data_IF_724094025488
#
_entry.id   IF_724094025488
#
_cell.length_a   1.000
_cell.length_b   1.000
_cell.length_c   1.000
_cell.angle_alpha   90.00
_cell.angle_beta   90.00
_cell.angle_gamma   90.00
#
_symmetry.space_group_name_H-M   'P 1'
#
loop_
_entity.id
_entity.type
_entity.pdbx_description
1 polymer ?
#
# COMPACT_ATOMS: atom_id res chain seq x y z
N UNK A 1 16.07 -0.78 -13.67
CA UNK A 1 16.82 -0.70 -12.29
C UNK A 1 16.39 -1.23 -11.12
N UNK A 2 16.81 -1.55 -10.08
CA UNK A 2 16.32 -2.71 -9.15
C UNK A 2 16.03 -1.67 -8.03
N UNK A 3 14.21 -1.66 -7.54
CA UNK A 3 13.92 -0.61 -6.99
C UNK A 3 14.67 -0.46 -5.42
N UNK A 4 15.17 0.32 -4.78
CA UNK A 4 16.00 0.64 -3.76
C UNK A 4 15.53 0.44 -2.77
N UNK A 5 16.02 -0.20 -1.84
CA UNK A 5 15.53 0.18 0.00
C UNK A 5 13.86 -1.26 -0.63
N UNK A 6 14.15 -1.81 -1.27
CA UNK A 6 12.56 -2.48 -1.52
C UNK A 6 12.47 -3.65 -0.47
N UNK A 7 11.07 -3.82 0.11
CA UNK A 7 11.07 -5.27 0.97
C UNK A 7 9.53 -5.20 1.48
N UNK A 8 9.01 -5.87 2.75
CA UNK A 8 8.07 -6.29 2.43
C UNK A 8 7.58 -6.28 4.69
N UNK A 9 6.92 -5.22 4.80
CA UNK A 9 6.51 -4.89 6.20
C UNK A 9 5.51 -5.34 6.62
N UNK A 10 5.55 -6.37 7.56
CA UNK A 10 4.50 -6.53 8.81
C UNK A 10 4.34 -5.94 9.87
N UNK A 11 2.91 -5.29 9.98
CA UNK A 11 1.99 -4.49 10.87
C UNK A 11 1.18 -4.65 11.31
N UNK A 12 0.65 -3.80 11.80
CA UNK A 12 -1.00 -3.67 12.01
C UNK A 12 -1.48 -2.24 11.78
N UNK A 13 -2.81 -2.03 10.67
CA UNK A 13 -3.17 -0.71 10.81
C UNK A 13 -4.25 0.27 11.81
N UNK A 14 -3.71 1.76 11.62
CA UNK A 14 -3.67 2.04 13.13
C UNK A 14 -4.75 3.50 12.61
N UNK A 15 -4.36 3.71 11.80
CA UNK A 15 -5.43 5.33 11.10
C UNK A 15 -4.96 5.24 9.27
N UNK A 16 -5.89 6.30 8.99
CA UNK A 16 -5.62 6.49 7.48
C UNK A 16 -6.05 7.31 7.14
N UNK A 17 -5.53 8.52 6.08
CA UNK A 17 -6.18 9.89 5.62
C UNK A 17 -5.82 9.80 3.86
N UNK A 18 -6.84 9.79 3.35
CA UNK A 18 -6.69 10.22 2.09
C UNK A 18 -6.98 11.37 1.16
N UNK A 19 -5.54 11.70 0.59
CA UNK A 19 -5.62 12.52 -0.62
C UNK A 19 -6.50 12.68 -1.15
N UNK A 20 -7.65 13.52 -1.77
CA UNK A 20 -8.19 13.96 -3.01
C UNK A 20 -7.47 14.90 -4.06
N UNK A 21 -8.13 14.64 -5.27
CA UNK A 21 -7.42 15.71 -6.55
C UNK A 21 -7.54 16.88 -5.89
N UNK A 22 -8.46 17.84 -5.42
CA UNK A 22 -7.71 19.46 -4.77
C UNK A 22 -6.58 18.94 -3.84
N UNK A 23 -6.34 18.31 -2.98
CA UNK A 23 -5.17 18.14 -2.10
C UNK A 23 -4.26 17.57 -2.20
N UNK A 24 -4.00 16.77 -3.49
CA UNK A 24 -2.73 16.70 -4.08
C UNK A 24 -3.42 16.35 -5.90
N UNK A 25 -3.03 17.59 -6.47
CA UNK A 25 -3.41 17.19 -8.22
C UNK A 25 -2.61 16.51 -8.83
N UNK A 26 -1.49 16.15 -8.61
CA UNK A 26 0.00 15.60 -9.16
C UNK A 26 -0.21 13.83 -8.63
N UNK A 27 -0.62 13.43 -7.32
CA UNK A 27 0.10 11.95 -6.93
C UNK A 27 -1.07 12.01 -5.48
N UNK A 28 -2.26 12.29 -5.65
CA UNK A 28 -3.11 11.49 -4.42
C UNK A 28 -2.61 10.22 -4.27
N UNK A 29 -3.04 9.99 -3.05
CA UNK A 29 -2.47 8.61 -2.20
C UNK A 29 -3.21 8.39 -0.48
N UNK A 30 -3.99 7.10 -0.40
CA UNK A 30 -3.93 7.00 0.70
C UNK A 30 -2.61 6.52 1.65
N UNK A 31 -2.58 7.31 2.76
CA UNK A 31 -1.51 7.32 3.96
C UNK A 31 -2.12 6.40 4.61
N UNK A 32 -1.51 5.27 4.90
CA UNK A 32 -2.35 4.33 5.43
C UNK A 32 -0.78 4.68 6.89
N UNK A 33 -1.73 4.48 8.53
CA UNK A 33 -0.70 4.43 9.10
C UNK A 33 -0.43 3.58 9.96
N UNK A 34 0.96 2.53 10.78
CA UNK A 34 0.33 1.51 11.31
C UNK A 34 2.04 1.53 11.92
N UNK A 35 1.49 0.07 12.70
CA UNK A 35 2.75 -0.10 13.54
C UNK A 35 3.16 -1.27 13.82
N UNK A 36 4.31 -1.78 14.16
CA UNK A 36 4.93 -3.39 14.00
C UNK A 36 4.77 -3.92 15.84
N UNK A 37 4.58 -3.21 16.56
CA UNK A 37 4.41 -3.52 17.77
C UNK A 37 3.23 -4.46 18.02
N UNK A 38 3.93 -5.70 18.14
CA UNK A 38 2.47 -6.76 18.48
C UNK A 38 2.34 -7.05 19.87
N UNK A 39 2.90 -6.46 21.02
CA UNK A 39 2.51 -6.39 22.27
C UNK A 39 1.45 -5.32 22.60
N UNK A 40 1.46 -3.44 22.07
CA UNK A 40 1.13 -2.78 22.73
C UNK A 40 0.60 -2.01 21.29
N UNK A 41 -0.78 -1.25 20.63
CA UNK A 41 -0.78 -0.28 20.41
C UNK A 41 -0.14 1.05 20.24
N UNK A 42 0.57 1.87 20.14
CA UNK A 42 1.34 2.96 19.99
C UNK A 42 0.38 4.12 20.58
N UNK A 43 0.56 4.38 21.56
CA UNK A 43 -0.36 6.03 22.07
C UNK A 43 0.17 7.32 21.24
N UNK A 44 -0.82 7.76 19.94
CA UNK A 44 -0.23 8.39 19.06
C UNK A 44 -1.83 9.20 18.91
N UNK A 45 -2.05 10.95 18.84
CA UNK A 45 -3.03 12.12 18.63
C UNK A 45 -3.42 11.14 17.46
N UNK A 46 -4.63 11.17 17.73
CA UNK A 46 -5.67 10.72 16.56
C UNK A 46 -6.51 12.07 15.62
N UNK A 47 -5.73 13.66 16.42
CA UNK A 47 -6.10 14.59 15.85
C UNK A 47 -5.23 15.04 15.59
N UNK A 48 -4.15 14.43 15.23
CA UNK A 48 -2.34 15.16 14.90
C UNK A 48 -2.45 15.90 13.55
N UNK A 49 -3.24 15.03 12.57
CA UNK A 49 -3.55 15.42 10.98
C UNK A 49 -5.28 15.91 10.56
N UNK A 50 -5.97 15.97 11.44
CA UNK A 50 -7.26 16.78 11.41
C UNK A 50 -7.73 17.39 10.54
N UNK A 51 -7.91 17.27 9.87
CA UNK A 51 -7.98 17.81 8.32
C UNK A 51 -9.53 18.37 8.24
N UNK A 52 -9.15 19.63 7.90
CA UNK A 52 -10.23 20.49 7.72
C UNK A 52 -10.20 20.23 5.63
N UNK A 53 -11.81 19.58 5.81
CA UNK A 53 -12.15 19.41 4.84
C UNK A 53 -12.16 21.18 3.58
N UNK A 54 -10.83 20.88 2.66
CA UNK A 54 -11.37 22.60 1.67
C UNK A 54 -10.45 22.92 2.10
N UNK A 55 -9.29 22.66 2.86
CA UNK A 55 -8.16 23.80 3.31
C UNK A 55 -6.88 23.02 3.14
N UNK A 56 -6.04 23.89 2.27
CA UNK A 56 -4.47 23.34 1.76
C UNK A 56 -3.97 22.50 3.00
N UNK A 57 -3.12 21.59 3.04
CA UNK A 57 -2.48 20.94 4.17
C UNK A 57 -1.66 22.12 4.51
N UNK A 58 -1.34 21.89 5.48
CA UNK A 58 0.00 22.51 6.54
C UNK A 58 1.04 22.20 5.73
N UNK A 59 2.41 23.41 5.30
CA UNK A 59 2.94 22.27 4.77
C UNK A 59 4.24 22.60 5.89
N UNK A 60 4.11 23.06 7.09
CA UNK A 60 5.08 22.82 7.98
C UNK A 60 4.59 22.08 8.89
N UNK A 61 3.49 21.55 9.16
CA UNK A 61 3.28 20.04 9.72
C UNK A 61 3.97 18.71 8.82
N UNK A 62 4.47 17.37 9.31
CA UNK A 62 4.85 16.77 8.43
C UNK A 62 3.67 15.82 9.06
N UNK A 63 4.20 15.19 7.65
CA UNK A 63 2.97 13.74 7.10
C UNK A 63 3.10 12.78 8.00
N UNK A 64 4.08 12.68 8.52
CA UNK A 64 4.04 11.32 10.00
C UNK A 64 3.75 11.64 11.06
N UNK A 65 2.84 10.70 11.84
CA UNK A 65 2.31 10.76 12.95
C UNK A 65 3.22 10.46 13.99
N UNK A 66 3.99 11.01 15.11
CA UNK A 66 4.60 10.43 16.09
C UNK A 66 4.32 9.11 16.05
N UNK A 67 5.14 8.09 16.48
CA UNK A 67 5.04 6.48 16.78
C UNK A 67 4.06 5.69 15.98
N UNK A 68 4.10 6.13 14.74
CA UNK A 68 3.30 4.84 13.70
C UNK A 68 4.41 5.71 12.53
N UNK A 69 4.23 4.20 11.99
CA UNK A 69 5.30 4.51 10.13
C UNK A 69 3.66 4.57 8.87
N UNK A 70 4.00 5.33 8.27
CA UNK A 70 3.33 5.52 7.25
C UNK A 70 3.40 4.93 5.67
N UNK A 71 2.57 4.65 5.26
CA UNK A 71 2.54 3.82 4.07
C UNK A 71 2.23 5.16 3.06
N UNK A 72 2.50 4.90 1.84
CA UNK A 72 2.14 6.11 0.76
C UNK A 72 1.49 4.73 -0.31
N UNK A 73 0.47 4.61 -0.12
CA UNK A 73 -0.12 4.06 -1.44
C UNK A 73 -1.13 4.61 -2.36
N UNK A 74 -0.75 4.84 -3.83
CA UNK A 74 -1.28 5.34 -4.69
C UNK A 74 -2.35 4.95 -5.32
N UNK A 75 -3.14 6.00 -5.08
CA UNK A 75 -4.59 6.17 -5.92
C UNK A 75 -4.88 6.62 -7.02
N UNK A 76 -3.94 6.84 -7.68
CA UNK A 76 -4.08 7.26 -9.17
C UNK A 76 -2.66 6.93 -9.74
N UNK A 77 -2.76 6.93 -11.45
CA UNK A 77 -1.52 7.35 -12.00
C UNK A 77 -1.65 8.79 -12.21
N UNK A 78 0.03 8.73 -12.24
CA UNK A 78 0.87 10.07 -12.67
C UNK A 78 0.94 10.32 -14.64
N UNK A 79 0.35 8.97 -15.15
CA UNK A 79 0.30 9.34 -16.17
C UNK A 79 -0.75 10.33 -16.93
N UNK A 80 -0.62 10.05 -18.54
CA UNK A 80 -1.81 10.79 -19.21
C UNK A 80 -2.99 10.31 -18.79
N UNK A 81 -3.34 8.78 -18.52
CA UNK A 81 -4.43 7.65 -18.05
C UNK A 81 -4.23 7.54 -16.29
N UNK A 82 -5.41 8.19 -15.78
CA UNK A 82 -5.39 8.28 -14.05
C UNK A 82 -5.88 7.35 -13.47
N UNK A 83 -6.65 6.33 -14.58
CA UNK A 83 -7.38 4.92 -14.16
C UNK A 83 -6.28 4.34 -13.37
N UNK A 84 -6.60 3.51 -12.16
CA UNK A 84 -5.62 2.15 -11.87
C UNK A 84 -6.32 0.92 -12.28
N UNK A 85 -5.55 -0.37 -12.58
CA UNK A 85 -6.33 -1.46 -12.26
C UNK A 85 -5.82 -1.94 -10.76
N UNK A 86 -6.87 -2.00 -10.63
CA UNK A 86 -6.92 -2.79 -9.53
C UNK A 86 -7.44 -4.41 -8.70
N UNK A 87 -7.23 -4.92 -8.26
CA UNK A 87 -7.36 -6.29 -7.97
C UNK A 87 -7.67 -6.99 -6.36
N UNK A 88 -9.21 -6.96 -6.08
CA UNK A 88 -9.65 -8.14 -4.79
C UNK A 88 -9.72 -9.27 -5.03
N UNK A 89 -8.49 -9.73 -4.37
CA UNK A 89 -8.47 -10.73 -3.95
C UNK A 89 -9.07 -11.45 -3.10
N UNK A 90 -9.87 -12.12 -3.01
CA UNK A 90 -10.67 -12.79 -1.21
C UNK A 90 -9.84 -14.04 -1.15
N UNK A 91 -9.51 -14.40 -2.05
CA UNK A 91 -8.98 -16.24 -2.48
C UNK A 91 -7.83 -16.20 -2.38
N UNK A 92 -6.74 -15.15 -1.75
CA UNK A 92 -5.64 -15.29 -1.53
C UNK A 92 -4.93 -16.60 -0.67
N UNK A 93 -5.90 -16.34 0.21
CA UNK A 93 -5.65 -17.68 1.51
C UNK A 93 -4.98 -19.24 0.72
N UNK A 94 -5.42 -19.35 -0.20
CA UNK A 94 -5.00 -20.58 -0.87
C UNK A 94 -3.52 -20.73 -1.46
N UNK A 95 -3.03 -19.33 -1.96
CA UNK A 95 -1.71 -19.24 -2.51
C UNK A 95 -0.66 -19.64 -1.58
N UNK A 96 0.47 -20.08 -1.70
CA UNK A 96 1.24 -20.17 -1.04
C UNK A 96 2.30 -19.18 -0.31
N UNK A 97 1.90 -17.86 -1.06
CA UNK A 97 2.20 -16.51 -0.61
C UNK A 97 2.18 -16.50 1.12
N UNK A 98 0.94 -16.84 1.15
CA UNK A 98 0.23 -16.50 2.45
C UNK A 98 1.10 -17.24 3.58
N UNK A 99 1.75 -18.44 3.52
CA UNK A 99 2.58 -19.11 4.28
C UNK A 99 3.67 -18.33 4.73
N UNK A 100 4.56 -17.59 3.65
CA UNK A 100 5.84 -17.02 3.79
C UNK A 100 5.35 -15.90 4.32
N UNK A 101 4.02 -15.22 4.19
CA UNK A 101 4.15 -13.89 4.88
C UNK A 101 3.78 -14.42 6.04
N UNK A 102 2.88 -15.22 7.01
CA UNK A 102 2.84 -15.65 8.15
C UNK A 102 3.87 -15.54 9.07
N UNK A 103 4.94 -16.29 8.28
CA UNK A 103 6.15 -16.46 8.73
C UNK A 103 7.28 -15.46 8.93
N UNK A 104 6.36 -14.10 9.02
CA UNK A 104 7.26 -12.85 8.66
C UNK A 104 7.59 -12.57 10.52
N UNK A 105 8.54 -12.48 10.99
CA UNK A 105 8.38 -11.05 12.23
C UNK A 105 8.02 -9.88 11.51
N UNK A 106 6.99 -9.42 13.20
CA UNK A 106 6.54 -8.19 12.57
C UNK A 106 8.23 -6.92 12.24
N UNK A 107 7.87 -6.12 11.29
CA UNK A 107 8.73 -4.99 11.24
C UNK A 107 9.06 -4.89 9.66
N UNK A 108 10.20 -4.61 9.09
CA UNK A 108 10.45 -4.23 7.96
C UNK A 108 11.24 -5.20 7.45
N UNK A 109 11.55 -5.95 6.28
CA UNK A 109 12.23 -7.38 5.72
C UNK A 109 12.13 -6.48 4.19
N UNK A 110 14.03 -6.81 4.58
CA UNK A 110 14.57 -6.20 3.32
C UNK A 110 14.75 -7.19 1.83
N UNK A 111 14.47 -6.97 0.50
CA UNK A 111 14.64 -8.10 -0.36
C UNK A 111 16.25 -7.55 -0.65
N UNK A 112 17.36 -7.95 -0.32
CA UNK A 112 18.77 -7.44 -0.93
C UNK A 112 18.38 -8.46 -2.11
N UNK A 113 19.33 -7.95 -3.51
CA UNK A 113 18.96 -8.53 -5.08
C UNK A 113 18.93 -9.65 -5.10
N UNK A 114 17.37 -10.18 -5.05
CA UNK A 114 17.08 -11.09 -5.99
C UNK A 114 17.37 -12.61 -6.05
N UNK A 115 18.65 -12.96 -5.24
CA UNK A 115 18.84 -14.40 -5.12
C UNK A 115 18.63 -15.24 -3.50
N UNK A 116 18.78 -14.30 -2.43
CA UNK A 116 18.28 -14.69 -1.44
C UNK A 116 16.54 -15.39 -1.09
N UNK A 117 15.71 -14.90 -1.94
CA UNK A 117 14.29 -15.18 -2.09
C UNK A 117 13.80 -15.56 -3.70
N UNK A 118 14.43 -16.89 -4.01
CA UNK A 118 13.80 -17.77 -5.09
C UNK A 118 12.06 -17.29 -5.41
N UNK A 119 12.20 -16.09 -6.35
CA UNK A 119 11.05 -15.05 -6.54
C UNK A 119 9.97 -14.83 -5.78
N UNK A 120 10.59 -14.41 -4.96
CA UNK A 120 9.94 -13.95 -3.55
C UNK A 120 9.68 -12.89 -3.17
N UNK A 121 10.03 -12.04 -4.15
CA UNK A 121 9.42 -10.02 -4.00
C UNK A 121 7.84 -10.49 -4.80
N UNK A 122 7.16 -9.30 -4.80
CA UNK A 122 5.81 -9.46 -5.31
C UNK A 122 5.98 -9.50 -6.94
N UNK A 123 5.08 -10.33 -7.16
CA UNK A 123 4.81 -10.13 -8.96
C UNK A 123 4.06 -10.58 -9.29
N UNK A 124 2.67 -9.89 -9.50
CA UNK A 124 1.78 -10.24 -10.02
C UNK A 124 1.47 -11.06 -10.95
N UNK A 125 2.32 -11.07 -11.90
CA UNK A 125 2.23 -11.90 -13.46
C UNK A 125 2.75 -13.18 -13.20
N UNK A 126 4.44 -13.33 -12.68
CA UNK A 126 4.89 -14.00 -12.49
C UNK A 126 4.36 -15.32 -11.46
N UNK A 127 3.81 -14.52 -10.14
CA UNK A 127 3.43 -15.21 -9.03
C UNK A 127 2.24 -15.92 -9.19
N UNK A 128 1.28 -15.67 -10.61
CA UNK A 128 0.35 -16.44 -10.61
C UNK A 128 -0.85 -15.36 -9.69
N UNK A 129 -0.89 -14.24 -8.96
CA UNK A 129 -1.41 -14.28 -7.68
C UNK A 129 -3.02 -13.40 -8.29
N UNK A 130 -3.12 -13.29 -9.35
CA UNK A 130 -4.21 -13.07 -10.49
C UNK A 130 -4.45 -13.23 -11.81
N UNK A 131 -5.43 -13.68 -12.11
CA UNK A 131 -5.90 -13.54 -13.54
C UNK A 131 -6.04 -12.31 -14.35
N UNK A 132 -4.81 -11.98 -15.10
CA UNK A 132 -4.74 -10.33 -15.57
C UNK A 132 -6.47 -9.86 -15.74
N UNK A 133 -7.55 -10.55 -16.65
CA UNK A 133 -8.46 -10.89 -16.91
C UNK A 133 -9.70 -10.45 -15.98
N UNK A 134 -9.15 -10.64 -14.43
CA UNK A 134 -10.13 -10.25 -13.57
C UNK A 134 -10.22 -9.22 -12.80
N UNK A 135 -8.96 -7.93 -13.19
CA UNK A 135 -8.83 -7.10 -12.73
C UNK A 135 -9.85 -6.01 -13.38
N UNK A 136 -9.87 -4.87 -12.20
CA UNK A 136 -11.14 -3.76 -12.38
C UNK A 136 -10.03 -2.90 -12.58
N UNK A 137 -10.12 -1.69 -13.93
CA UNK A 137 -9.61 -0.20 -14.03
C UNK A 137 -10.94 0.28 -13.82
N UNK A 138 -10.53 1.05 -12.82
CA UNK A 138 -11.21 2.06 -12.11
C UNK A 138 -10.79 3.31 -12.10
N UNK A 139 -11.79 4.65 -12.19
CA UNK A 139 -11.42 5.81 -12.14
C UNK A 139 -10.89 6.20 -10.57
N UNK A 140 -10.45 7.33 -10.40
CA UNK A 140 -10.26 7.95 -9.15
C UNK A 140 -10.84 9.16 -9.05
N UNK A 141 -11.58 9.19 -7.75
CA UNK A 141 -12.47 10.76 -6.91
C UNK A 141 -13.31 10.71 -8.00
N UNK A 142 -14.40 9.97 -8.29
CA UNK A 142 -15.40 10.45 -9.20
C UNK A 142 -16.95 9.92 -8.09
N UNK A 143 -17.46 11.08 -7.99
CA UNK A 143 -19.20 10.70 -7.57
C UNK A 143 -19.79 9.57 -7.76
N UNK A 144 -20.38 8.99 -6.94
CA UNK A 144 -21.01 7.47 -6.78
C UNK A 144 -20.44 6.69 -5.46
N UNK A 145 -20.66 5.26 -5.73
CA UNK A 145 -20.19 4.47 -5.25
C UNK A 145 -20.15 3.00 -5.51
N UNK A 146 -18.95 2.57 -5.00
CA UNK A 146 -18.39 1.38 -6.06
C UNK A 146 -17.85 1.83 -7.31
N UNK A 147 -17.65 2.79 -8.10
CA UNK A 147 -17.24 3.14 -9.29
C UNK A 147 -15.99 4.04 -9.54
N UNK A 148 -14.95 4.36 -8.58
CA UNK A 148 -13.89 4.54 -7.67
C UNK A 148 -12.77 3.70 -7.27
N UNK A 149 -12.02 3.62 -7.27
CA UNK A 149 -10.38 3.10 -6.16
C UNK A 149 -11.15 3.31 -4.83
N UNK A 150 -11.59 4.84 -4.40
CA UNK A 150 -11.57 5.07 -2.82
C UNK A 150 -12.72 4.45 -2.57
N UNK A 151 -13.58 4.23 -3.10
CA UNK A 151 -14.88 3.75 -2.68
C UNK A 151 -14.83 1.88 -2.37
N UNK A 152 -13.60 1.59 -3.07
CA UNK A 152 -12.99 -0.03 -2.86
C UNK A 152 -12.38 -0.02 -1.65
N UNK A 153 -11.13 0.44 -2.22
CA UNK A 153 -10.37 0.95 -1.38
C UNK A 153 -10.45 0.92 0.35
N UNK A 154 -11.08 2.21 0.98
CA UNK A 154 -11.40 2.62 1.90
C UNK A 154 -12.06 1.85 2.68
N UNK A 155 -13.47 1.24 2.57
CA UNK A 155 -13.97 0.22 3.32
C UNK A 155 -13.30 -1.25 3.95
N UNK A 156 -12.08 -1.16 2.79
CA UNK A 156 -11.27 -2.69 3.49
C UNK A 156 -10.20 -2.38 4.52
N UNK A 157 -9.70 -0.69 4.33
CA UNK A 157 -8.79 -0.58 4.80
C UNK A 157 -9.41 0.10 6.49
N UNK A 158 -10.56 0.63 6.25
CA UNK A 158 -11.81 0.84 7.82
C UNK A 158 -11.85 -0.72 8.41
N UNK A 159 -12.17 -1.78 7.76
CA UNK A 159 -11.84 -2.82 8.49
C UNK A 159 -11.29 -3.24 8.87
N UNK A 160 -10.37 -3.35 8.67
CA UNK A 160 -8.70 -3.52 8.79
C UNK A 160 -8.03 -2.88 9.95
N UNK A 161 -8.73 -1.64 10.38
CA UNK A 161 -8.37 -0.85 11.41
C UNK A 161 -9.39 -1.16 12.50
N UNK A 162 -10.40 -1.80 12.46
CA UNK A 162 -11.13 -1.93 13.31
C UNK A 162 -10.95 -3.17 14.00
N UNK A 163 -11.16 -4.47 12.84
CA UNK A 163 -10.62 -5.97 13.38
C UNK A 163 -9.29 -5.87 13.59
N UNK A 164 -8.35 -4.76 13.73
CA UNK A 164 -7.21 -5.07 13.69
C UNK A 164 -6.23 -6.38 13.35
N UNK A 165 -6.69 -6.16 11.83
CA UNK A 165 -5.68 -7.33 10.88
C UNK A 165 -4.71 -7.18 10.74
N UNK A 166 -3.81 -7.78 10.52
CA UNK A 166 -2.19 -8.01 9.97
C UNK A 166 -2.35 -7.28 8.50
N UNK A 167 -1.66 -6.57 8.59
CA UNK A 167 -0.84 -6.38 7.17
C UNK A 167 0.74 -6.72 6.63
N UNK A 168 0.40 -6.62 4.98
CA UNK A 168 1.76 -6.79 4.81
C UNK A 168 1.64 -5.83 3.50
N UNK A 169 3.01 -5.16 3.08
CA UNK A 169 3.26 -4.19 2.59
C UNK A 169 4.21 -3.90 1.92
N UNK A 170 4.10 -4.48 0.48
CA UNK A 170 5.37 -4.62 -0.31
C UNK A 170 5.63 -2.99 -0.79
N UNK A 171 6.76 -2.47 -1.05
CA UNK A 171 7.25 -1.38 -1.13
C UNK A 171 8.64 -1.08 -1.01
N UNK A 172 9.45 0.47 -1.19
CA UNK A 172 10.28 1.08 -0.93
C UNK A 172 10.35 1.40 0.53
N UNK A 173 11.07 1.34 1.45
CA UNK A 173 10.90 1.89 2.51
C UNK A 173 12.09 3.40 2.43
N UNK A 174 11.18 4.60 3.06
CA UNK A 174 11.20 5.61 3.39
C UNK A 174 13.07 6.03 3.08
N UNK A 175 13.82 7.08 2.63
CA UNK A 175 14.83 7.22 3.56
C UNK A 175 14.78 7.65 4.96
N UNK A 176 13.59 8.42 5.40
CA UNK A 176 14.05 8.74 6.84
C UNK A 176 13.56 7.01 7.91
N UNK A 177 13.14 6.46 7.18
CA UNK A 177 12.86 4.65 8.28
C UNK A 177 11.77 4.77 8.32
N UNK A 178 10.93 5.48 8.51
CA UNK A 178 9.29 5.74 9.45
C UNK A 178 8.53 5.28 7.86
N UNK A 179 8.81 4.40 7.37
CA UNK A 179 7.48 4.23 6.66
C UNK A 179 7.74 3.12 4.91
N UNK A 180 6.90 3.41 4.15
CA UNK A 180 6.96 2.75 3.01
C UNK A 180 6.17 3.49 1.62
N UNK A 181 6.88 3.61 0.78
CA UNK A 181 6.43 3.78 -0.82
C UNK A 181 6.59 3.15 -1.65
N UNK A 182 6.42 3.28 -3.27
CA UNK A 182 5.67 2.61 -4.28
C UNK A 182 4.95 1.30 -4.00
N UNK A 183 4.01 1.99 -3.05
CA UNK A 183 2.98 0.71 -2.96
C UNK A 183 1.83 0.38 -3.74
N UNK A 184 2.15 0.50 -5.11
CA UNK A 184 1.60 -0.15 -6.02
C UNK A 184 2.22 -0.86 -7.39
N UNK A 185 1.51 -1.63 -7.99
CA UNK A 185 2.19 -2.37 -9.44
C UNK A 185 2.96 -1.41 -9.82
N UNK A 186 4.52 -2.20 -10.15
CA UNK A 186 5.36 -1.61 -10.42
C UNK A 186 5.33 -2.00 -12.64
N UNK A 187 4.46 -3.21 -12.84
CA UNK A 187 4.48 -3.50 -14.04
C UNK A 187 3.38 -3.17 -14.65
N UNK A 188 3.59 -2.87 -16.04
CA UNK A 188 3.02 -2.39 -16.88
C UNK A 188 3.17 -0.98 -17.46
N UNK A 189 4.61 -0.66 -17.42
CA UNK A 189 4.36 1.08 -17.64
C UNK A 189 4.58 1.48 -19.08
N UNK A 190 3.64 2.54 -19.36
CA UNK A 190 4.42 3.13 -21.30
C UNK A 190 5.91 3.31 -20.88
N UNK A 191 6.08 3.11 -22.22
CA UNK A 191 7.60 3.47 -22.65
C UNK A 191 8.62 4.17 -21.87
N UNK A 192 8.35 5.30 -21.46
CA UNK A 192 9.04 5.89 -20.77
C UNK A 192 8.92 5.55 -19.04
N UNK A 193 8.49 4.70 -18.47
CA UNK A 193 8.64 4.03 -17.48
C UNK A 193 9.15 2.55 -17.32
N UNK A 194 9.34 2.01 -18.67
CA UNK A 194 9.67 0.37 -18.34
C UNK A 194 10.75 -0.28 -17.43
N UNK A 195 11.81 1.07 -17.71
CA UNK A 195 12.91 1.07 -16.38
C UNK A 195 12.64 0.86 -15.21
N UNK A 196 11.55 0.92 -14.42
CA UNK A 196 10.68 0.81 -13.63
C UNK A 196 10.23 -0.70 -13.51
N UNK A 197 10.10 -1.54 -14.25
CA UNK A 197 9.23 -2.71 -14.67
C UNK A 197 10.40 -3.66 -14.01
N UNK A 198 10.50 -3.78 -12.55
CA UNK A 198 11.44 -4.55 -11.97
C UNK A 198 10.61 -5.63 -11.84
N UNK A 199 11.82 -6.88 -11.98
CA UNK A 199 10.91 -8.57 -11.48
C UNK A 199 11.11 -8.32 -10.33
N UNK A 200 9.62 -9.05 -9.53
CA UNK A 200 9.55 -9.16 -8.32
C UNK A 200 9.51 -7.92 -7.24
N UNK A 201 9.34 -6.64 -8.06
CA UNK A 201 9.34 -5.33 -7.58
C UNK A 201 7.88 -4.89 -7.42
N UNK A 202 7.06 -5.41 -7.64
CA UNK A 202 5.35 -4.55 -7.65
C UNK A 202 5.83 -4.28 -6.19
N UNK A 203 4.58 -2.91 -5.69
CA UNK A 203 4.23 -2.65 -4.53
C UNK A 203 2.72 -3.16 -4.61
N UNK A 204 2.34 -3.78 -2.83
CA UNK A 204 0.86 -3.91 -2.54
C UNK A 204 0.61 -3.93 -1.44
N UNK A 205 -0.58 -3.96 -1.28
CA UNK A 205 -1.74 -4.42 0.26
C UNK A 205 -1.70 -5.60 0.10
N UNK A 206 -1.66 -6.25 1.34
CA UNK A 206 -2.02 -7.51 1.30
C UNK A 206 -2.50 -7.13 3.03
N UNK A 207 -4.19 -7.62 2.85
CA UNK A 207 -5.01 -7.26 4.59
C UNK A 207 -5.42 -8.76 5.00
N UNK A 208 -4.34 -9.55 5.78
CA UNK A 208 -4.98 -10.40 6.54
C UNK A 208 -5.86 -10.60 7.52
N UNK A 209 -6.95 -10.92 7.69
CA UNK A 209 -7.83 -11.04 8.76
C UNK A 209 -7.31 -11.68 9.75
N UNK A 210 -7.53 -11.21 11.07
CA UNK A 210 -6.93 -12.48 12.40
C UNK A 210 -8.06 -13.69 11.99
N UNK A 211 -8.27 -14.53 12.05
CA UNK A 211 -9.48 -15.64 12.25
C UNK A 211 -9.49 -15.56 13.95
N UNK A 212 -10.19 -14.82 14.46
CA UNK A 212 -10.99 -15.04 15.75
C UNK A 212 -12.06 -15.76 15.46
#
# INVERSE_FOLDING_TARGET
MPVKDYGIWKGFPAHYELEDRFEDPKSPHLSLYYHDNNAKMPQFDRDYRHKHKGNPPNKQKPREIPGLFRAAINIKSTGKESRLAYWVNHKLVEHPITEKLSNLDFGFHPIEELTDFDGKGLDFIRGNLFTTQSGRVLPHDIPGTNNDIIDVLEPEVKKAIHHKATIYLFGSMFNTRNGIHNVHMNQGNIPHFVKDDGVFQDGGLILSKSNL
#
